data_IF_759129830642
#
_entry.id   IF_759129830642
#
_cell.length_a   1.000
_cell.length_b   1.000
_cell.length_c   1.000
_cell.angle_alpha   90.00
_cell.angle_beta   90.00
_cell.angle_gamma   90.00
#
_symmetry.space_group_name_H-M   'P 1'
#
loop_
_entity.id
_entity.type
_entity.pdbx_description
1 polymer ?
#
# COMPACT_ATOMS: atom_id res chain seq x y z
N UNK A 1 -0.46 11.90 19.70
CA UNK A 1 -1.43 11.37 19.93
C UNK A 1 -2.40 10.33 19.38
N UNK A 2 -2.59 10.40 17.91
CA UNK A 2 -3.38 9.35 17.73
C UNK A 2 -2.46 7.62 17.23
N UNK A 3 -1.19 8.06 16.70
CA UNK A 3 -0.19 7.21 17.47
C UNK A 3 -0.03 6.59 18.48
N UNK A 4 -0.32 6.79 19.93
CA UNK A 4 -0.24 6.58 20.64
C UNK A 4 -1.17 5.73 21.23
N UNK A 5 -2.26 5.71 21.01
CA UNK A 5 -3.70 5.01 20.66
C UNK A 5 -3.03 3.69 20.01
N UNK A 6 -2.84 3.99 18.79
CA UNK A 6 -3.09 2.59 18.00
C UNK A 6 -2.06 1.87 18.46
N UNK A 7 -0.88 2.36 19.09
CA UNK A 7 -0.05 0.87 19.91
C UNK A 7 -0.74 0.46 20.55
N UNK A 8 -1.33 0.96 21.58
CA UNK A 8 -2.19 0.50 22.32
C UNK A 8 -2.87 -0.46 21.85
N UNK A 9 -3.81 -0.19 20.96
CA UNK A 9 -4.64 -0.98 20.57
C UNK A 9 -3.82 -2.00 19.80
N UNK A 10 -2.45 -2.34 19.21
CA UNK A 10 -2.24 -2.97 18.49
C UNK A 10 -1.57 -3.88 19.46
N UNK A 11 -1.04 -3.48 20.95
CA UNK A 11 -0.78 -4.15 22.02
C UNK A 11 -2.12 -4.84 22.40
N UNK A 12 -2.88 -4.54 22.15
CA UNK A 12 -4.40 -5.30 23.17
C UNK A 12 -4.59 -6.97 21.96
N UNK A 13 -4.09 -5.87 20.78
CA UNK A 13 -4.96 -7.31 19.99
C UNK A 13 -3.64 -8.58 19.64
N UNK A 14 -2.24 -7.75 19.53
CA UNK A 14 -0.95 -8.63 19.90
C UNK A 14 -1.72 -9.68 21.25
N UNK A 15 -2.20 -9.09 22.15
CA UNK A 15 -2.39 -9.90 23.22
C UNK A 15 -3.30 -11.31 23.11
N UNK A 16 -4.24 -10.72 22.49
CA UNK A 16 -5.32 -11.49 21.79
C UNK A 16 -4.70 -12.54 20.89
N UNK A 17 -4.30 -11.80 19.99
CA UNK A 17 -3.80 -13.36 18.69
C UNK A 17 -2.62 -14.07 19.52
N UNK A 18 -1.53 -13.79 20.59
CA UNK A 18 -0.90 -14.74 21.29
C UNK A 18 -1.77 -16.09 21.98
N UNK A 19 -2.85 -15.45 22.40
CA UNK A 19 -3.88 -16.04 23.04
C UNK A 19 -4.59 -17.76 22.10
N UNK A 20 -4.85 -16.88 20.99
CA UNK A 20 -5.23 -17.88 20.35
C UNK A 20 -4.15 -18.56 19.02
N UNK A 21 -3.66 -19.26 19.45
CA UNK A 21 -2.96 -20.27 18.41
C UNK A 21 -3.40 -20.49 17.18
N UNK A 22 -4.61 -20.87 17.24
CA UNK A 22 -5.17 -20.82 15.83
C UNK A 22 -4.96 -19.63 14.50
N UNK A 23 -4.21 -18.87 15.04
CA UNK A 23 -3.98 -17.59 14.71
C UNK A 23 -2.89 -17.84 13.58
N UNK A 24 -2.40 -19.09 13.75
CA UNK A 24 -1.33 -19.68 12.52
C UNK A 24 -1.86 -19.23 11.20
N UNK A 25 -3.20 -19.65 11.03
CA UNK A 25 -3.62 -19.65 9.49
C UNK A 25 -4.07 -17.94 9.56
N UNK A 26 -3.88 -16.99 10.16
CA UNK A 26 -4.48 -15.76 9.73
C UNK A 26 -2.74 -15.25 9.36
N UNK A 27 -1.61 -15.83 10.07
CA UNK A 27 -0.81 -14.76 9.91
C UNK A 27 0.10 -15.62 8.57
N UNK A 28 0.01 -17.08 8.17
CA UNK A 28 0.09 -17.60 7.26
C UNK A 28 -0.99 -17.21 5.93
N UNK A 29 -1.68 -16.52 6.00
CA UNK A 29 -2.82 -15.36 4.84
C UNK A 29 -1.90 -14.25 4.94
N UNK A 30 -1.64 -13.81 5.90
CA UNK A 30 -1.14 -12.40 5.81
C UNK A 30 0.58 -12.53 5.00
N UNK A 31 1.48 -13.62 5.18
CA UNK A 31 2.70 -13.19 4.87
C UNK A 31 2.16 -14.10 3.85
N UNK A 32 1.67 -14.87 2.98
CA UNK A 32 1.17 -15.16 1.44
C UNK A 32 0.51 -13.74 0.74
N UNK A 33 0.16 -12.33 1.40
CA UNK A 33 -0.39 -11.89 0.69
C UNK A 33 0.14 -11.58 -0.83
N UNK A 34 0.13 -11.39 -1.85
CA UNK A 34 0.98 -11.44 -3.13
C UNK A 34 1.01 -9.56 -2.87
N UNK A 35 0.55 -8.55 -2.25
CA UNK A 35 1.12 -7.31 -2.13
C UNK A 35 1.61 -6.74 -0.95
N UNK A 36 2.29 -7.95 0.17
CA UNK A 36 3.15 -7.81 0.90
C UNK A 36 4.22 -7.36 0.05
N UNK A 37 5.46 -6.53 0.28
CA UNK A 37 6.68 -6.36 -0.54
C UNK A 37 6.94 -5.11 -0.50
N UNK A 38 8.04 -4.68 -1.27
CA UNK A 38 8.64 -3.38 -1.78
C UNK A 38 8.14 -3.39 -3.23
N UNK A 39 7.21 -2.08 -3.31
CA UNK A 39 7.10 -1.79 -4.83
C UNK A 39 7.90 -0.36 -5.42
N UNK A 40 8.84 -0.13 -6.28
CA UNK A 40 9.03 0.95 -7.27
C UNK A 40 8.23 0.88 -8.13
N UNK A 41 7.97 2.08 -8.70
CA UNK A 41 7.20 2.67 -9.20
C UNK A 41 8.20 3.34 -10.81
N UNK A 42 7.34 2.68 -11.86
CA UNK A 42 7.91 3.02 -13.19
C UNK A 42 7.52 3.87 -13.86
N UNK A 43 6.21 4.19 -13.93
CA UNK A 43 5.30 5.11 -14.27
C UNK A 43 4.08 5.60 -13.83
N UNK A 44 3.68 6.84 -14.13
CA UNK A 44 2.30 6.82 -13.56
C UNK A 44 1.41 7.85 -14.86
N UNK A 45 0.43 7.32 -14.90
CA UNK A 45 -0.39 7.92 -16.12
C UNK A 45 -1.39 8.64 -15.94
N UNK A 46 -1.52 9.86 -16.05
CA UNK A 46 -2.53 11.04 -15.72
C UNK A 46 -3.53 11.53 -16.96
N UNK A 47 -4.96 11.34 -17.00
CA UNK A 47 -5.55 12.22 -18.48
C UNK A 47 -4.43 11.76 -19.51
N UNK A 48 -4.14 10.66 -19.70
CA UNK A 48 -3.73 10.57 -20.83
C UNK A 48 -1.91 11.01 -21.26
N UNK A 49 -1.05 11.65 -19.57
CA UNK A 49 0.41 12.00 -20.01
C UNK A 49 0.52 11.20 -19.06
N UNK A 50 1.91 11.07 -19.38
CA UNK A 50 2.92 9.62 -19.29
C UNK A 50 4.48 10.31 -18.20
N UNK A 51 4.16 9.67 -16.84
CA UNK A 51 5.35 10.65 -15.58
C UNK A 51 6.13 9.51 -15.83
N UNK A 52 7.42 9.64 -15.74
CA UNK A 52 8.36 8.94 -15.11
C UNK A 52 9.36 9.29 -13.96
N UNK A 53 9.33 8.59 -13.21
CA UNK A 53 10.24 8.60 -11.66
C UNK A 53 11.75 9.73 -12.32
N UNK A 54 11.72 10.52 -12.01
CA UNK A 54 13.47 11.10 -12.19
C UNK A 54 13.37 12.07 -13.63
N UNK A 55 11.89 12.20 -14.30
CA UNK A 55 11.70 13.26 -15.43
C UNK A 55 10.86 14.38 -15.28
N UNK A 56 11.37 14.95 -15.97
CA UNK A 56 10.86 16.11 -16.11
C UNK A 56 10.31 17.20 -14.75
N UNK A 57 10.91 16.86 -13.50
CA UNK A 57 10.36 17.37 -12.34
C UNK A 57 9.75 16.46 -11.76
N UNK A 58 9.34 15.02 -12.20
CA UNK A 58 8.63 14.12 -11.41
C UNK A 58 9.54 13.01 -10.34
N UNK A 59 9.23 13.36 -9.47
CA UNK A 59 10.17 12.56 -8.20
C UNK A 59 10.81 11.57 -8.38
N UNK A 60 11.64 11.07 -8.12
CA UNK A 60 12.59 9.77 -8.59
C UNK A 60 12.14 9.25 -7.12
N UNK A 61 12.62 7.73 -6.85
CA UNK A 61 12.48 6.79 -5.66
C UNK A 61 11.13 6.72 -5.46
N UNK A 62 10.33 6.61 -6.29
CA UNK A 62 8.63 6.75 -6.12
C UNK A 62 8.49 4.94 -5.83
N UNK A 63 7.68 4.88 -4.59
CA UNK A 63 7.29 3.28 -4.41
C UNK A 63 6.36 3.33 -3.08
N UNK A 64 5.82 2.01 -3.01
CA UNK A 64 5.05 1.69 -1.38
C UNK A 64 5.27 0.31 -1.14
N UNK A 65 5.45 0.65 0.09
CA UNK A 65 5.90 -0.83 0.81
C UNK A 65 5.01 -1.26 1.54
N UNK A 66 4.14 -2.40 1.54
CA UNK A 66 3.45 -3.20 2.18
C UNK A 66 3.87 -4.41 3.22
N UNK A 67 3.21 -4.37 4.55
CA UNK A 67 3.54 -5.29 5.51
C UNK A 67 2.45 -6.08 5.64
N UNK A 68 3.07 -7.10 6.05
CA UNK A 68 2.03 -8.36 6.47
C UNK A 68 1.67 -7.96 7.92
N UNK A 69 1.42 -7.45 8.42
CA UNK A 69 0.72 -6.70 9.38
C UNK A 69 -0.32 -5.57 8.66
N UNK A 70 -0.73 -5.43 7.76
CA UNK A 70 -1.64 -4.11 7.08
C UNK A 70 -1.11 -2.88 7.07
N UNK A 71 0.12 -2.66 7.34
CA UNK A 71 0.58 -1.39 7.13
C UNK A 71 1.29 -1.07 5.70
N UNK A 72 1.23 0.48 5.81
CA UNK A 72 2.22 0.58 4.54
C UNK A 72 2.82 1.64 4.79
N UNK A 73 3.67 2.24 3.52
CA UNK A 73 4.11 3.49 3.37
C UNK A 73 4.68 3.71 1.77
N UNK A 74 4.74 4.94 1.91
CA UNK A 74 5.11 5.91 0.81
C UNK A 74 6.34 5.87 0.52
N UNK A 75 7.20 5.90 -0.62
CA UNK A 75 8.85 5.90 -0.68
C UNK A 75 8.70 7.10 -2.19
N UNK A 76 9.67 8.39 -1.19
CA UNK A 76 9.75 9.06 -2.21
C UNK A 76 11.33 9.61 -2.22
N UNK A 77 12.02 9.12 -3.08
CA UNK A 77 13.42 9.55 -3.53
C UNK A 77 14.11 8.34 -2.15
N UNK A 78 13.84 7.16 -2.21
CA UNK A 78 13.55 6.29 -1.70
C UNK A 78 14.00 6.13 0.08
N UNK A 79 13.02 7.15 0.20
CA UNK A 79 13.13 7.56 1.70
C UNK A 79 11.40 7.08 2.07
N UNK A 80 10.74 6.37 2.98
CA UNK A 80 9.93 6.88 4.14
C UNK A 80 9.18 8.01 3.83
N UNK A 81 8.17 8.59 3.44
CA UNK A 81 7.49 9.60 3.17
C UNK A 81 6.15 9.65 4.25
N UNK A 82 5.45 8.94 4.29
CA UNK A 82 3.84 8.86 4.87
C UNK A 82 3.81 7.15 4.68
N UNK A 83 2.66 7.03 6.06
CA UNK A 83 2.36 5.77 5.79
C UNK A 83 0.63 5.64 6.64
N UNK A 84 0.58 4.40 6.96
CA UNK A 84 -0.44 3.99 6.87
C UNK A 84 -1.17 3.05 7.19
N UNK A 85 -2.73 2.53 6.68
CA UNK A 85 -2.94 1.05 7.03
C UNK A 85 -3.20 0.24 5.16
N UNK A 86 -3.19 -0.31 5.02
CA UNK A 86 -3.91 -1.07 4.08
C UNK A 86 -4.84 -1.90 4.05
N UNK A 87 -5.89 -2.60 3.28
CA UNK A 87 -6.69 -2.98 3.14
C UNK A 87 -7.12 -3.73 1.44
N UNK A 88 -7.20 -4.75 1.18
CA UNK A 88 -7.02 -5.25 -0.10
C UNK A 88 -8.43 -6.68 -0.24
N UNK A 89 -8.72 -6.25 -0.93
CA UNK A 89 -9.77 -7.57 -1.51
C UNK A 89 -9.53 -7.49 -2.73
N UNK A 90 -9.36 -8.99 -2.84
CA UNK A 90 -8.81 -9.97 -3.91
C UNK A 90 -10.22 -9.61 -4.76
N UNK A 91 -11.27 -10.55 -4.16
CA UNK A 91 -12.17 -10.62 -5.44
C UNK A 91 -12.79 -9.13 -5.73
N UNK A 92 -12.80 -8.16 -5.39
CA UNK A 92 -13.15 -7.26 -5.20
C UNK A 92 -11.64 -5.76 -6.35
N UNK A 93 -11.03 -6.36 -6.10
CA UNK A 93 -9.77 -6.02 -6.81
C UNK A 93 -9.60 -4.48 -6.42
N UNK A 94 -9.75 -4.35 -5.04
CA UNK A 94 -9.88 -3.20 -4.33
C UNK A 94 -8.80 -2.89 -3.79
N UNK A 95 -8.01 -1.98 -3.19
CA UNK A 95 -6.89 -1.57 -2.40
C UNK A 95 -7.42 -0.38 -2.02
N UNK A 96 -7.85 -0.24 -0.24
CA UNK A 96 -7.81 1.00 0.34
C UNK A 96 -6.32 1.27 1.16
N UNK A 97 -6.45 2.17 0.98
CA UNK A 97 -5.32 3.12 1.44
C UNK A 97 -5.61 4.39 2.79
N UNK A 98 -5.47 4.13 3.83
CA UNK A 98 -5.69 4.76 5.04
C UNK A 98 -4.40 5.39 5.60
N UNK A 99 -4.32 6.62 5.33
CA UNK A 99 -2.70 7.68 6.31
C UNK A 99 -3.32 7.77 7.40
N UNK A 100 -2.55 8.38 7.68
CA UNK A 100 -2.37 8.73 9.21
C UNK A 100 -3.25 9.82 9.69
N UNK A 101 -3.41 10.82 8.97
CA UNK A 101 -4.00 11.68 9.09
C UNK A 101 -5.29 11.75 8.61
N UNK A 102 -6.16 10.31 8.48
CA UNK A 102 -7.37 10.15 8.04
C UNK A 102 -7.51 10.32 6.70
N UNK A 103 -6.62 10.85 5.77
CA UNK A 103 -6.99 10.62 4.22
C UNK A 103 -6.89 9.02 3.70
N UNK A 104 -8.17 9.25 3.00
CA UNK A 104 -8.57 7.37 2.17
C UNK A 104 -8.20 7.53 0.49
N UNK A 105 -7.49 6.97 0.41
CA UNK A 105 -7.56 6.34 -1.39
C UNK A 105 -8.08 5.02 -1.61
N UNK A 106 -8.83 5.30 -2.25
CA UNK A 106 -9.67 3.86 -2.61
C UNK A 106 -9.14 3.75 -4.33
N UNK A 107 -8.11 2.70 -4.56
CA UNK A 107 -7.67 1.88 -5.56
C UNK A 107 -7.94 1.01 -6.17
N UNK A 108 -8.59 0.80 -7.47
CA UNK A 108 -8.43 -0.12 -8.19
C UNK A 108 -7.33 -1.35 -8.54
N UNK A 109 -7.24 -2.73 -8.09
CA UNK A 109 -6.05 -3.53 -8.89
C UNK A 109 -6.56 -3.60 -9.94
N UNK A 110 -5.64 -3.13 -10.90
CA UNK A 110 -5.98 -3.75 -12.46
C UNK A 110 -5.01 -4.62 -12.74
N UNK A 111 -3.81 -5.09 -12.27
CA UNK A 111 -3.26 -5.97 -12.91
C UNK A 111 -2.46 -6.11 -11.22
N UNK A 112 -1.96 -7.26 -11.00
CA UNK A 112 -1.28 -7.69 -9.63
C UNK A 112 -0.13 -9.30 -10.22
N UNK A 113 0.70 -9.36 -9.85
CA UNK A 113 1.60 -10.37 -10.22
C UNK A 113 2.70 -10.60 -9.16
N UNK A 114 3.35 -11.91 -9.28
CA UNK A 114 4.64 -11.43 -8.46
C UNK A 114 5.76 -10.20 -8.47
N UNK A 115 5.76 -10.16 -9.86
CA UNK A 115 6.56 -8.52 -10.01
C UNK A 115 6.04 -7.38 -10.52
N UNK A 116 4.72 -7.66 -10.69
CA UNK A 116 4.20 -6.10 -11.45
C UNK A 116 2.57 -5.67 -10.93
N UNK A 117 2.64 -4.71 -10.56
CA UNK A 117 1.14 -4.21 -9.86
C UNK A 117 0.58 -2.75 -10.57
N UNK A 118 -0.31 -2.84 -10.93
CA UNK A 118 -0.80 -1.83 -11.67
C UNK A 118 -2.62 -1.40 -10.61
N UNK A 119 -2.50 0.27 -10.01
CA UNK A 119 -3.54 0.71 -9.54
C UNK A 119 -4.02 1.54 -10.26
N UNK A 120 -5.19 1.93 -10.24
CA UNK A 120 -5.83 3.09 -10.41
C UNK A 120 -6.67 4.13 -9.49
N UNK A 121 -6.88 4.76 -8.95
CA UNK A 121 -7.20 5.43 -8.38
C UNK A 121 -7.52 7.28 -9.03
N UNK A 122 -8.66 7.87 -8.08
CA UNK A 122 -9.04 9.10 -8.68
C UNK A 122 -8.68 10.10 -7.83
N UNK A 123 -8.15 11.13 -8.29
CA UNK A 123 -7.34 12.52 -7.50
C UNK A 123 -8.59 13.76 -8.11
N UNK A 124 -9.64 14.05 -7.43
CA UNK A 124 -10.27 15.27 -7.76
C UNK A 124 -10.81 14.81 -9.15
N UNK A 125 -11.16 15.46 -10.04
CA UNK A 125 -11.15 14.79 -11.84
C UNK A 125 -10.52 14.38 -12.52
N UNK A 126 -9.39 13.65 -12.02
CA UNK A 126 -8.32 12.97 -12.56
C UNK A 126 -8.33 11.56 -12.70
N UNK A 127 -8.24 10.71 -13.47
CA UNK A 127 -7.87 9.45 -12.86
C UNK A 127 -6.07 9.39 -12.81
N UNK A 128 -5.72 8.69 -12.24
CA UNK A 128 -4.08 7.78 -12.60
C UNK A 128 -4.50 6.64 -12.41
N UNK A 129 -3.37 6.02 -13.60
CA UNK A 129 -2.21 4.57 -13.47
C UNK A 129 -1.35 4.56 -12.87
N UNK A 130 -1.52 3.97 -11.74
CA UNK A 130 0.59 4.15 -11.42
C UNK A 130 1.03 2.69 -11.79
N UNK A 131 1.93 2.53 -11.99
CA UNK A 131 2.75 1.13 -12.59
C UNK A 131 4.27 0.80 -11.25
N UNK A 132 4.30 -0.33 -10.98
CA UNK A 132 5.24 -0.43 -9.82
C UNK A 132 5.83 -2.20 -10.30
N UNK A 133 6.95 -1.93 -10.25
CA UNK A 133 7.29 -3.75 -10.11
C UNK A 133 8.13 -3.63 -8.91
N UNK A 134 8.49 -4.63 -8.39
CA UNK A 134 8.19 -5.63 -7.21
C UNK A 134 10.01 -5.78 -7.01
N UNK A 135 10.54 -5.46 -5.91
CA UNK A 135 11.65 -5.35 -5.75
C UNK A 135 12.13 -6.64 -5.06
#
# INVERSE_FOLDING_TARGET
MKTFRFFATLLVITLCAGFTSCSNDDDENESNSPLVGTWKMTKSISNGHTYIPGQNGFDSGLGLVFSANGTFYNLVENEKVEEGKYSYDEKGNTLTLIYIDDDTVYCTVKSLSEFALIISYTEGSSTREDYFVKQ
#
